data_IF_757496749853
#
_entry.id   IF_757496749853
#
_cell.length_a   1.000
_cell.length_b   1.000
_cell.length_c   1.000
_cell.angle_alpha   90.00
_cell.angle_beta   90.00
_cell.angle_gamma   90.00
#
_symmetry.space_group_name_H-M   'P 1'
#
loop_
_entity.id
_entity.type
_entity.pdbx_description
1 polymer ?
#
# COMPACT_ATOMS: atom_id res chain seq x y z
N UNK A 1 -38.59 23.77 -1.51
CA UNK A 1 -38.36 22.05 -1.15
C UNK A 1 -36.61 22.93 -0.22
N UNK A 2 -36.41 21.73 0.67
CA UNK A 2 -35.29 21.39 1.27
C UNK A 2 -34.62 20.78 1.76
N UNK A 3 -33.63 20.76 0.54
CA UNK A 3 -32.83 19.11 0.42
C UNK A 3 -32.12 19.46 1.37
N UNK A 4 -32.63 18.64 2.71
CA UNK A 4 -32.12 17.96 3.58
C UNK A 4 -30.16 17.22 3.08
N UNK A 5 -29.50 17.79 2.81
CA UNK A 5 -28.57 17.05 2.80
C UNK A 5 -27.99 15.88 4.00
N UNK A 6 -28.65 14.45 3.57
CA UNK A 6 -28.63 13.29 4.42
C UNK A 6 -26.83 13.68 4.67
N UNK A 7 -26.51 14.02 6.18
CA UNK A 7 -24.87 14.12 6.32
C UNK A 7 -25.01 12.72 6.61
N UNK A 8 -25.06 11.91 5.70
CA UNK A 8 -24.47 10.41 5.82
C UNK A 8 -22.97 10.42 6.24
N UNK A 9 -23.22 9.51 7.66
CA UNK A 9 -21.33 9.64 8.25
C UNK A 9 -20.39 8.71 7.13
N UNK A 10 -19.39 8.59 7.06
CA UNK A 10 -18.81 8.14 6.07
C UNK A 10 -18.70 6.63 6.47
N UNK A 11 -18.70 5.44 5.51
CA UNK A 11 -19.10 3.94 6.26
C UNK A 11 -17.99 3.19 6.99
N UNK A 12 -17.15 3.78 6.99
CA UNK A 12 -15.85 3.81 7.94
C UNK A 12 -15.46 5.24 8.20
N UNK A 13 -14.27 5.14 9.39
CA UNK A 13 -13.72 6.02 10.28
C UNK A 13 -12.52 6.49 9.44
N UNK A 14 -12.67 8.23 9.27
CA UNK A 14 -11.37 8.87 8.43
C UNK A 14 -9.98 7.92 8.81
N UNK A 15 -9.75 7.48 10.06
CA UNK A 15 -8.46 7.08 10.35
C UNK A 15 -8.46 5.73 9.47
N UNK A 16 -9.57 5.10 9.67
CA UNK A 16 -9.25 3.84 8.40
C UNK A 16 -9.24 3.87 7.50
N UNK A 17 -9.97 4.95 6.76
CA UNK A 17 -9.39 4.99 5.57
C UNK A 17 -7.91 5.80 4.92
N UNK A 18 -7.62 6.39 5.77
CA UNK A 18 -6.26 7.01 5.48
C UNK A 18 -5.35 5.65 5.39
N UNK A 19 -5.56 5.04 6.76
CA UNK A 19 -4.38 3.82 6.80
C UNK A 19 -4.75 2.30 5.73
N UNK A 20 -6.35 2.29 5.31
CA UNK A 20 -6.36 1.31 3.87
C UNK A 20 -5.64 2.08 2.45
N UNK A 21 -5.84 3.06 2.66
CA UNK A 21 -5.00 4.22 0.97
C UNK A 21 -3.62 4.03 1.45
N UNK A 22 -3.01 4.26 2.48
CA UNK A 22 -1.69 3.99 3.10
C UNK A 22 -1.18 2.25 2.66
N UNK A 23 -1.96 1.79 3.45
CA UNK A 23 -1.29 0.23 3.36
C UNK A 23 -1.72 -0.79 2.02
N UNK A 24 -2.36 -0.20 0.99
CA UNK A 24 -2.68 -0.43 0.24
C UNK A 24 -2.23 -0.09 -1.24
N UNK A 25 -1.90 1.27 -1.15
CA UNK A 25 -1.77 1.45 -2.87
C UNK A 25 -0.76 2.18 -2.12
N UNK A 26 -0.08 3.29 -1.39
CA UNK A 26 1.04 3.92 -0.98
C UNK A 26 2.27 3.13 -0.43
N UNK A 27 2.05 2.45 0.30
CA UNK A 27 3.03 1.27 0.99
C UNK A 27 3.69 0.00 -0.02
N UNK A 28 3.17 -0.75 -0.91
CA UNK A 28 3.35 -1.58 -2.12
C UNK A 28 4.20 -0.74 -2.93
N UNK A 29 3.98 0.86 -3.48
CA UNK A 29 4.56 1.90 -4.67
C UNK A 29 5.90 1.87 -4.20
N UNK A 30 5.85 2.37 -3.30
CA UNK A 30 6.94 3.35 -2.15
C UNK A 30 8.29 1.94 -2.20
N UNK A 31 7.17 0.02 -1.25
CA UNK A 31 8.55 -0.84 -1.16
C UNK A 31 9.14 -1.27 -2.48
N UNK A 32 8.71 -1.14 -3.36
CA UNK A 32 8.91 -1.16 -4.75
C UNK A 32 9.66 -0.69 -5.77
N UNK A 33 9.54 0.92 -5.11
CA UNK A 33 10.48 1.82 -5.64
C UNK A 33 11.91 2.17 -4.74
N UNK A 34 11.72 2.00 -3.49
CA UNK A 34 12.69 1.82 -2.72
C UNK A 34 13.62 0.59 -2.95
N UNK A 35 12.93 -0.34 -2.85
CA UNK A 35 13.67 -1.80 -3.22
C UNK A 35 14.71 -1.53 -4.99
N UNK A 36 14.02 -1.03 -5.96
CA UNK A 36 14.30 -0.98 -6.90
C UNK A 36 15.74 0.21 -7.03
N UNK A 37 15.32 1.44 -6.22
CA UNK A 37 16.20 2.37 -6.15
C UNK A 37 17.93 2.06 -4.93
N UNK A 38 17.52 1.15 -4.70
CA UNK A 38 18.94 0.75 -3.64
C UNK A 38 19.30 -0.95 -3.58
N UNK A 39 18.85 -1.41 -5.01
CA UNK A 39 19.26 -2.77 -5.45
C UNK A 39 20.15 -2.42 -6.57
N UNK A 40 19.98 -1.32 -7.36
CA UNK A 40 21.19 -1.12 -8.51
C UNK A 40 22.19 -0.49 -8.30
N UNK A 41 22.53 -0.16 -6.48
CA UNK A 41 23.84 0.31 -6.37
C UNK A 41 24.97 -0.68 -6.16
N UNK A 42 25.73 -0.43 -6.30
CA UNK A 42 26.96 -1.43 -6.09
C UNK A 42 27.72 -1.94 -5.02
N UNK A 43 26.94 -1.63 -3.56
CA UNK A 43 27.26 -1.08 -2.59
C UNK A 43 26.70 -2.64 -1.80
N UNK A 44 27.07 -3.84 -1.42
CA UNK A 44 26.52 -4.99 -0.89
C UNK A 44 25.38 -5.00 0.11
N UNK A 45 25.57 -4.02 0.91
CA UNK A 45 24.45 -3.49 1.34
C UNK A 45 23.27 -3.19 1.62
N UNK A 46 23.60 -2.31 0.40
CA UNK A 46 22.09 -1.29 0.09
C UNK A 46 21.72 -2.25 -1.21
N UNK A 47 22.36 -3.21 -2.05
CA UNK A 47 21.55 -4.14 -2.40
C UNK A 47 20.93 -5.38 -1.81
N UNK A 48 21.30 -5.56 -0.66
CA UNK A 48 20.30 -6.42 0.23
C UNK A 48 19.58 -5.95 0.55
N UNK A 49 19.49 -4.49 1.25
CA UNK A 49 18.46 -3.69 1.48
C UNK A 49 17.19 -3.34 0.29
N UNK A 50 17.98 -3.02 -0.73
CA UNK A 50 16.66 -3.11 -1.83
C UNK A 50 16.05 -4.49 -2.50
N UNK A 51 16.90 -5.60 -2.32
CA UNK A 51 15.97 -6.57 -2.19
C UNK A 51 15.06 -7.05 -1.65
N UNK A 52 15.67 -7.06 -0.05
CA UNK A 52 14.40 -6.43 1.05
C UNK A 52 12.95 -6.21 0.63
N UNK A 53 13.64 -4.88 0.61
CA UNK A 53 12.08 -3.86 0.39
C UNK A 53 11.97 -3.91 -1.42
N UNK A 54 12.23 -4.91 -2.10
CA UNK A 54 11.38 -5.34 -3.66
C UNK A 54 10.67 -6.42 -3.25
N UNK A 55 11.05 -7.28 -2.25
CA UNK A 55 10.37 -8.87 -2.27
C UNK A 55 9.24 -8.43 -1.30
N UNK A 56 9.68 -7.60 0.10
CA UNK A 56 8.02 -6.68 0.57
C UNK A 56 7.20 -5.96 -0.27
N UNK A 57 7.32 -5.25 -1.30
CA UNK A 57 6.56 -4.37 -1.91
C UNK A 57 5.93 -5.66 -2.85
N UNK A 58 6.50 -6.85 -3.09
CA UNK A 58 5.96 -7.57 -4.47
C UNK A 58 4.85 -8.84 -2.97
N UNK A 59 5.18 -8.59 -2.22
CA UNK A 59 4.24 -9.69 -1.67
C UNK A 59 3.55 -8.86 -0.73
N UNK A 60 3.38 -7.91 -0.69
CA UNK A 60 2.13 -6.95 0.49
C UNK A 60 1.37 -6.41 -0.87
N UNK A 61 1.55 -6.28 -2.15
CA UNK A 61 1.11 -6.38 -3.27
C UNK A 61 0.02 -7.65 -3.48
N UNK A 62 0.78 -8.53 -4.18
CA UNK A 62 -0.23 -9.82 -3.86
C UNK A 62 -1.00 -10.47 -2.79
N UNK A 63 -0.89 -10.28 -1.66
CA UNK A 63 -1.33 -10.09 -0.57
C UNK A 63 -2.77 -9.21 -0.85
N UNK A 64 -2.46 -8.04 -0.82
CA UNK A 64 -3.71 -7.83 -1.40
C UNK A 64 -4.68 -8.01 -2.49
N UNK A 65 -4.02 -7.92 -3.21
CA UNK A 65 -4.87 -8.92 -4.22
C UNK A 65 -5.30 -9.99 -3.67
N UNK A 66 -4.90 -10.68 -2.93
CA UNK A 66 -5.61 -12.46 -2.40
C UNK A 66 -6.80 -12.02 -2.06
N UNK A 67 -6.36 -10.97 -0.72
CA UNK A 67 -7.55 -10.19 0.31
C UNK A 67 -8.61 -10.09 -0.20
N UNK A 68 -8.17 -8.96 -1.70
CA UNK A 68 -9.82 -8.78 -2.15
C UNK A 68 -10.35 -9.58 -3.29
N UNK A 69 -9.57 -10.95 -3.72
CA UNK A 69 -10.36 -12.01 -4.33
C UNK A 69 -11.13 -12.92 -3.21
N UNK A 70 -10.24 -12.86 -2.09
CA UNK A 70 -11.31 -13.93 -0.89
C UNK A 70 -12.51 -13.34 -0.75
N UNK A 71 -12.34 -11.65 -0.21
CA UNK A 71 -13.62 -11.54 0.18
C UNK A 71 -14.70 -10.69 -0.32
N UNK A 72 -14.38 -10.96 -2.04
CA UNK A 72 -15.12 -10.57 -3.19
C UNK A 72 -16.54 -11.75 -3.14
#
# INVERSE_FOLDING_TARGET
MNEKKVNEKPAVSVGLNIAIIVGTIIFPIVGIAMGYAYYRRDHPDMKTAGKNWLILGIIIFLVNILLVYVMR
#
